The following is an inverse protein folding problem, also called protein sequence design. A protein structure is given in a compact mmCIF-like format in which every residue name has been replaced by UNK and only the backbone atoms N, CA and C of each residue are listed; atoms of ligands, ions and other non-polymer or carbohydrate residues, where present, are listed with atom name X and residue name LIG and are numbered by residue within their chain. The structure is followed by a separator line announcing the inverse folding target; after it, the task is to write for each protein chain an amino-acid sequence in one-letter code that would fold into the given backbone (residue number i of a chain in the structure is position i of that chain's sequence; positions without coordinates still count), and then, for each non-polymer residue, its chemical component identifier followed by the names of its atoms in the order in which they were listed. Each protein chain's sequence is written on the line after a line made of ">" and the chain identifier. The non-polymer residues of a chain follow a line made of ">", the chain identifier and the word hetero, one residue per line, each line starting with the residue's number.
data_IF_168812075274
#
_entry.id   IF_168812075274
#
_cell.length_a   1.000
_cell.length_b   1.000
_cell.length_c   1.000
_cell.angle_alpha   90.00
_cell.angle_beta   90.00
_cell.angle_gamma   90.00
#
_symmetry.space_group_name_H-M   'P 1'
#
loop_
_entity.id
_entity.type
_entity.pdbx_description
1 polymer ?
#
# COMPACT_ATOMS: atom_id res chain seq x y z
N UNK A 1 3.80 -14.83 23.38
CA UNK A 1 2.25 -14.84 23.59
C UNK A 1 1.67 -15.42 22.29
N UNK A 2 0.70 -16.09 22.06
CA UNK A 2 -0.39 -16.34 20.84
C UNK A 2 -0.82 -15.19 20.13
N UNK A 3 -0.82 -15.21 19.48
CA UNK A 3 -1.86 -14.47 18.34
C UNK A 3 -3.50 -14.29 18.20
N UNK A 4 -4.00 -13.37 18.85
CA UNK A 4 -5.66 -13.88 18.79
C UNK A 4 -6.30 -14.51 17.02
N UNK A 5 -5.63 -13.48 16.45
CA UNK A 5 -6.13 -14.07 14.84
C UNK A 5 -5.67 -14.92 14.20
N UNK A 6 -4.37 -15.75 14.28
CA UNK A 6 -3.78 -16.67 13.70
C UNK A 6 -3.29 -17.58 13.91
N UNK A 7 -3.25 -17.40 15.96
CA UNK A 7 -2.69 -18.68 17.10
C UNK A 7 -1.47 -18.85 16.84
N UNK A 8 0.04 -18.63 15.84
CA UNK A 8 0.87 -18.27 16.03
C UNK A 8 1.79 -18.12 17.13
N UNK A 9 1.98 -18.02 18.05
CA UNK A 9 3.57 -17.68 18.88
C UNK A 9 4.29 -17.15 18.76
N UNK A 10 4.10 -16.19 18.84
CA UNK A 10 5.09 -15.18 18.88
C UNK A 10 5.86 -14.33 20.56
N UNK A 11 7.19 -13.80 20.22
CA UNK A 11 8.04 -13.78 21.08
C UNK A 11 7.30 -12.63 22.53
N UNK A 12 7.08 -12.34 23.74
CA UNK A 12 6.83 -11.64 24.65
C UNK A 12 6.84 -10.46 24.20
N UNK A 13 8.35 -9.88 23.67
CA UNK A 13 8.30 -8.17 23.05
C UNK A 13 7.90 -8.19 21.52
N UNK A 14 6.71 -9.19 20.71
CA UNK A 14 6.65 -8.37 20.11
C UNK A 14 5.59 -7.41 19.44
N UNK A 15 5.48 -6.84 19.19
CA UNK A 15 4.35 -5.47 19.07
C UNK A 15 3.46 -6.19 17.68
N UNK A 16 4.30 -6.91 16.68
CA UNK A 16 3.07 -7.70 15.68
C UNK A 16 3.28 -8.66 15.66
N UNK A 17 2.41 -9.76 15.63
CA UNK A 17 2.29 -11.01 14.47
C UNK A 17 3.64 -11.33 13.48
N UNK A 18 4.58 -12.33 14.06
CA UNK A 18 5.09 -12.51 13.38
C UNK A 18 4.93 -13.04 11.54
N UNK A 19 3.84 -13.71 11.63
CA UNK A 19 3.17 -14.40 10.48
C UNK A 19 1.88 -13.61 9.63
N UNK A 20 0.95 -13.23 10.73
CA UNK A 20 0.23 -12.41 10.10
C UNK A 20 0.20 -10.78 10.06
N UNK A 21 0.69 -10.23 11.08
CA UNK A 21 0.93 -8.97 10.78
C UNK A 21 0.09 -8.08 11.91
N UNK A 22 -0.63 -9.09 12.13
CA UNK A 22 -1.52 -8.57 13.47
C UNK A 22 -0.62 -8.00 14.53
N UNK A 23 -1.19 -6.50 15.31
CA UNK A 23 -0.55 -5.71 16.14
C UNK A 23 -1.03 -6.62 17.11
N UNK A 24 -0.07 -7.04 18.44
CA UNK A 24 -0.02 -8.24 19.31
C UNK A 24 0.14 -6.95 20.93
N UNK A 25 0.53 -6.31 20.60
CA UNK A 25 0.73 -4.93 21.19
C UNK A 25 -1.05 -4.74 22.11
N UNK A 26 -1.69 -5.13 23.19
CA UNK A 26 -2.94 -5.09 23.68
C UNK A 26 -2.84 -3.83 24.44
N UNK A 27 -3.88 -3.08 23.99
CA UNK A 27 -4.85 -2.44 25.01
C UNK A 27 -3.84 -1.26 26.16
N UNK A 28 -4.03 -0.13 25.46
CA UNK A 28 -3.83 0.73 26.80
C UNK A 28 -5.29 0.86 27.38
N UNK A 29 -5.53 0.97 28.56
CA UNK A 29 -6.23 1.56 29.79
C UNK A 29 -7.19 2.90 29.15
N UNK A 30 -8.08 2.89 29.17
CA UNK A 30 -8.99 4.03 28.62
C UNK A 30 -8.84 5.52 29.60
N UNK A 31 -8.22 6.40 29.56
CA UNK A 31 -7.68 7.26 30.63
C UNK A 31 -9.70 7.90 30.91
N UNK A 32 -9.55 7.63 32.33
CA UNK A 32 -10.87 8.06 33.09
C UNK A 32 -11.42 9.36 33.01
N UNK A 33 -10.81 10.60 32.35
CA UNK A 33 -11.17 11.47 32.39
C UNK A 33 -11.56 11.94 30.71
N UNK A 34 -10.78 11.27 29.76
CA UNK A 34 -11.03 11.92 28.47
C UNK A 34 -11.19 10.43 27.49
N UNK A 35 -11.20 9.36 27.85
CA UNK A 35 -11.27 7.99 27.44
C UNK A 35 -10.13 7.51 25.97
N UNK A 36 -9.02 8.34 26.12
CA UNK A 36 -7.97 8.30 25.43
C UNK A 36 -7.49 6.74 25.66
N UNK A 37 -7.27 6.04 24.92
CA UNK A 37 -6.37 4.99 25.15
C UNK A 37 -4.70 4.85 25.37
N UNK A 38 -4.50 4.76 26.28
CA UNK A 38 -2.71 5.21 26.70
C UNK A 38 -2.18 4.14 26.85
N UNK A 39 -0.60 3.91 26.19
CA UNK A 39 -0.26 3.20 26.38
C UNK A 39 -0.18 2.55 27.97
N UNK A 40 -0.40 1.15 28.27
CA UNK A 40 -0.51 0.50 30.19
C UNK A 40 0.75 1.18 30.47
N UNK A 41 1.89 1.28 29.98
CA UNK A 41 3.00 2.11 30.94
C UNK A 41 3.02 3.96 30.88
N UNK A 42 1.75 4.40 30.51
CA UNK A 42 1.83 6.05 30.42
C UNK A 42 1.25 6.16 31.99
N UNK A 43 2.05 7.18 32.65
CA UNK A 43 2.16 7.91 33.65
C UNK A 43 1.13 8.89 33.90
N UNK A 44 0.96 9.85 32.34
CA UNK A 44 -0.07 10.96 32.41
C UNK A 44 -0.65 10.31 31.05
N UNK A 45 -2.23 10.84 30.39
CA UNK A 45 -2.88 10.42 29.54
C UNK A 45 -1.96 11.25 28.43
N UNK A 46 -1.60 10.81 27.32
CA UNK A 46 -1.23 11.84 26.38
C UNK A 46 -2.00 12.60 25.39
N UNK A 47 -2.93 12.78 25.39
CA UNK A 47 -4.11 13.84 25.03
C UNK A 47 -4.60 14.80 25.62
N UNK A 48 -5.05 14.51 27.29
CA UNK A 48 -5.02 15.48 28.09
C UNK A 48 -4.60 15.91 29.53
N UNK A 49 -3.17 14.66 29.75
CA UNK A 49 -2.55 15.28 30.44
C UNK A 49 -2.68 15.06 32.17
N UNK A 50 -3.82 14.26 32.29
CA UNK A 50 -4.26 13.52 33.79
C UNK A 50 -3.89 12.24 33.78
N UNK A 51 -3.36 12.39 35.41
CA UNK A 51 -2.41 11.30 36.03
C UNK A 51 -3.30 9.94 35.96
N UNK A 52 -2.62 9.43 35.32
CA UNK A 52 -3.07 7.90 35.04
C UNK A 52 -3.01 6.78 36.69
N UNK A 53 -1.87 7.11 37.51
CA UNK A 53 -1.30 5.99 38.51
C UNK A 53 -2.24 6.07 39.41
N UNK A 54 -3.46 7.23 40.08
CA UNK A 54 -4.54 7.09 41.16
C UNK A 54 -4.93 5.76 40.80
N UNK A 55 -5.59 5.35 39.74
CA UNK A 55 -6.29 4.19 39.72
C UNK A 55 -6.26 2.59 40.02
N UNK A 56 -4.67 2.93 39.57
CA UNK A 56 -4.08 1.30 39.70
C UNK A 56 -4.25 0.72 41.52
N UNK A 57 -4.28 1.26 42.16
CA UNK A 57 -4.40 0.57 43.54
C UNK A 57 -5.68 0.21 44.84
N UNK A 58 -6.86 0.70 43.82
CA UNK A 58 -8.20 0.33 44.62
C UNK A 58 -8.83 -1.49 44.02
N UNK A 59 -9.04 -2.35 45.09
CA UNK A 59 -9.71 -3.44 44.90
C UNK A 59 -10.76 -3.76 43.90
N UNK A 60 -10.96 -4.08 43.18
CA UNK A 60 -11.93 -5.00 42.48
C UNK A 60 -13.05 -5.42 43.85
N UNK A 61 -14.05 -4.61 43.53
CA UNK A 61 -15.66 -5.42 44.00
C UNK A 61 -16.58 -5.60 42.89
N UNK A 62 -16.82 -6.84 43.09
CA UNK A 62 -17.87 -7.74 42.42
C UNK A 62 -19.04 -7.11 42.45
N UNK A 63 -19.83 -6.94 41.10
CA UNK A 63 -21.49 -7.03 41.17
C UNK A 63 -22.00 -8.04 39.77
N UNK A 64 -22.95 -8.94 40.33
CA UNK A 64 -22.97 -10.11 39.73
C UNK A 64 -23.86 -9.60 38.06
N UNK A 65 -23.66 -10.71 37.00
CA UNK A 65 -24.36 -11.05 36.24
C UNK A 65 -26.26 -10.55 36.42
N UNK A 66 -26.28 -9.86 35.85
CA UNK A 66 -28.16 -9.45 35.67
C UNK A 66 -28.85 -9.62 33.73
N UNK A 67 -29.71 -10.71 33.80
CA UNK A 67 -29.67 -11.74 32.53
C UNK A 67 -30.53 -10.59 31.65
N UNK A 68 -30.15 -10.47 30.37
CA UNK A 68 -30.78 -9.81 29.28
C UNK A 68 -32.21 -10.52 28.81
N UNK A 69 -33.53 -9.40 28.49
CA UNK A 69 -34.73 -10.03 27.93
C UNK A 69 -34.89 -10.28 26.70
N UNK A 70 -35.29 -11.88 26.70
CA UNK A 70 -35.28 -12.02 25.26
C UNK A 70 -36.28 -11.27 24.15
N UNK A 71 -36.35 -10.45 23.48
CA UNK A 71 -37.68 -9.98 22.85
C UNK A 71 -37.67 -10.29 21.69
N UNK A 72 -38.64 -11.23 21.05
CA UNK A 72 -38.70 -11.75 19.89
C UNK A 72 -38.94 -10.71 18.28
N UNK A 73 -38.50 -10.84 17.52
CA UNK A 73 -38.16 -10.84 16.17
C UNK A 73 -39.35 -11.23 15.21
N UNK A 74 -40.65 -10.50 15.49
CA UNK A 74 -41.55 -10.56 14.08
C UNK A 74 -40.70 -10.16 12.91
N UNK A 75 -40.70 -11.40 11.79
CA UNK A 75 -40.38 -11.37 10.35
C UNK A 75 -40.98 -10.44 9.58
N UNK A 76 -40.69 -9.50 9.25
CA UNK A 76 -41.66 -8.85 7.63
C UNK A 76 -40.23 -9.39 6.99
N UNK A 77 -41.58 -9.87 5.75
CA UNK A 77 -41.02 -10.67 4.51
C UNK A 77 -40.53 -9.37 3.76
N UNK A 78 -39.21 -9.10 3.28
CA UNK A 78 -39.03 -7.72 2.37
C UNK A 78 -38.94 -8.66 0.83
N UNK A 79 -39.58 -8.19 -0.40
CA UNK A 79 -39.58 -8.71 -2.09
C UNK A 79 -37.99 -8.82 -2.06
N UNK A 80 -37.73 -10.31 -2.87
CA UNK A 80 -36.60 -10.96 -3.23
C UNK A 80 -35.57 -10.28 -4.69
N UNK A 81 -36.57 -9.06 -4.95
CA UNK A 81 -35.89 -8.66 -5.94
C UNK A 81 -35.49 -7.25 -6.42
N UNK A 82 -34.06 -7.43 -6.57
CA UNK A 82 -33.59 -5.78 -6.56
C UNK A 82 -33.44 -5.23 -8.16
N UNK A 83 -33.90 -4.24 -8.92
CA UNK A 83 -33.87 -4.18 -10.26
C UNK A 83 -32.65 -3.89 -10.67
N UNK A 84 -32.25 -4.76 -11.52
CA UNK A 84 -30.81 -4.40 -12.28
C UNK A 84 -29.98 -3.27 -12.68
N UNK A 85 -31.37 -2.55 -13.03
CA UNK A 85 -30.42 -1.04 -13.67
C UNK A 85 -31.50 0.01 -12.78
N UNK A 86 -30.33 0.33 -11.70
CA UNK A 86 -30.53 1.67 -11.57
C UNK A 86 -30.10 3.15 -12.29
N UNK A 87 -31.40 3.70 -12.86
CA UNK A 87 -30.73 4.97 -13.39
C UNK A 87 -29.71 5.87 -12.79
N UNK A 88 -28.69 6.52 -13.86
CA UNK A 88 -28.36 7.70 -12.82
C UNK A 88 -28.83 8.76 -12.62
N UNK A 89 -29.45 8.66 -11.42
CA UNK A 89 -30.65 9.33 -10.83
C UNK A 89 -29.43 10.77 -10.51
N UNK A 90 -29.46 11.96 -11.41
CA UNK A 90 -29.08 13.00 -10.54
C UNK A 90 -30.13 13.40 -9.15
N UNK A 91 -29.22 13.13 -8.09
CA UNK A 91 -29.94 13.56 -7.05
C UNK A 91 -30.46 14.70 -6.56
N UNK A 92 -31.68 14.79 -6.88
CA UNK A 92 -32.33 16.11 -6.61
C UNK A 92 -32.59 16.23 -5.58
N UNK A 93 -32.56 17.05 -4.29
CA UNK A 93 -32.47 16.89 -2.67
C UNK A 93 -33.50 17.30 -2.85
N UNK A 94 -34.25 16.75 -1.75
CA UNK A 94 -35.97 17.56 -1.41
C UNK A 94 -36.11 19.12 -0.61
N UNK A 95 -37.00 19.58 -1.54
CA UNK A 95 -37.12 21.39 -1.25
C UNK A 95 -37.35 21.64 0.60
N UNK A 96 -36.40 21.23 1.32
CA UNK A 96 -36.91 21.64 2.58
C UNK A 96 -35.87 22.03 3.69
N UNK A 97 -34.80 21.84 2.86
CA UNK A 97 -33.09 22.04 3.54
C UNK A 97 -32.07 21.68 3.05
N UNK A 98 -31.29 22.55 2.11
CA UNK A 98 -30.00 22.04 1.39
C UNK A 98 -28.78 22.09 2.39
N UNK A 99 -28.78 22.66 3.67
CA UNK A 99 -28.26 23.10 4.42
C UNK A 99 -27.83 22.29 5.87
N UNK A 100 -26.36 21.24 5.89
CA UNK A 100 -26.19 20.66 7.33
C UNK A 100 -26.60 21.42 8.28
N UNK A 101 -26.64 22.82 8.59
CA UNK A 101 -27.21 23.45 9.73
C UNK A 101 -29.22 23.37 10.29
N UNK A 102 -29.47 22.30 9.12
CA UNK A 102 -31.01 22.22 9.37
C UNK A 102 -30.81 20.69 9.76
N UNK A 103 -29.92 19.89 9.82
CA UNK A 103 -29.69 18.25 9.73
C UNK A 103 -28.17 18.24 10.25
N UNK A 104 -28.48 17.73 11.41
CA UNK A 104 -27.26 16.99 11.93
C UNK A 104 -26.43 15.99 11.57
N UNK A 105 -25.59 15.87 11.01
CA UNK A 105 -24.32 15.30 10.15
C UNK A 105 -24.33 13.77 11.21
N UNK A 106 -24.42 13.74 12.40
CA UNK A 106 -24.22 12.86 13.13
C UNK A 106 -25.51 11.68 13.36
N UNK A 107 -26.51 12.53 13.64
CA UNK A 107 -27.70 11.36 14.20
C UNK A 107 -29.12 12.08 13.18
N UNK A 108 -29.04 13.09 12.01
CA UNK A 108 -30.07 12.99 10.99
C UNK A 108 -31.19 13.66 12.01
N UNK A 109 -31.12 14.49 12.67
CA UNK A 109 -32.12 15.08 13.55
C UNK A 109 -31.99 16.93 13.61
N UNK A 110 -33.03 17.13 13.26
CA UNK A 110 -33.18 18.67 12.82
C UNK A 110 -33.63 19.43 14.00
N UNK A 111 -33.59 21.32 13.86
CA UNK A 111 -32.42 21.53 13.66
C UNK A 111 -31.24 21.34 14.56
N UNK A 112 -29.60 22.24 13.67
CA UNK A 112 -28.72 22.23 15.15
C UNK A 112 -29.28 23.30 14.99
N UNK A 113 -29.11 24.19 16.90
CA UNK A 113 -29.03 25.08 17.35
C UNK A 113 -28.09 26.32 17.42
N UNK A 114 -27.90 27.52 16.95
CA UNK A 114 -26.92 27.86 17.47
C UNK A 114 -26.18 28.98 18.54
N UNK A 115 -25.24 28.55 18.79
CA UNK A 115 -25.23 29.12 20.44
C UNK A 115 -23.33 30.26 20.23
N UNK A 116 -23.74 31.34 20.48
CA UNK A 116 -22.30 32.25 21.07
C UNK A 116 -21.59 31.89 22.41
N UNK A 117 -20.30 31.92 22.99
CA UNK A 117 -19.75 31.46 23.73
C UNK A 117 -18.51 33.15 23.92
N UNK A 118 -18.97 33.61 24.73
CA UNK A 118 -17.89 34.86 25.17
C UNK A 118 -17.23 34.66 25.93
N UNK A 119 -16.05 34.56 25.62
CA UNK A 119 -14.79 34.07 26.81
C UNK A 119 -14.02 35.74 26.78
N UNK A 120 -13.07 35.27 27.65
CA UNK A 120 -12.49 36.64 27.93
C UNK A 120 -11.55 36.90 26.89
N UNK A 121 -10.94 35.95 25.68
CA UNK A 121 -10.12 36.39 24.80
C UNK A 121 -10.81 36.34 23.17
N UNK A 122 -11.51 35.70 22.84
CA UNK A 122 -12.08 35.45 21.77
C UNK A 122 -13.95 35.41 22.16
N UNK A 123 -14.56 34.99 21.20
CA UNK A 123 -16.10 34.99 21.07
C UNK A 123 -16.11 33.53 20.03
N UNK A 124 -16.89 32.58 20.71
CA UNK A 124 -16.71 31.16 19.49
C UNK A 124 -18.43 31.21 19.48
N UNK A 125 -18.47 30.84 17.75
CA UNK A 125 -19.81 30.37 17.52
C UNK A 125 -19.84 29.34 17.08
N UNK A 126 -20.58 28.48 17.89
CA UNK A 126 -20.84 26.65 17.53
C UNK A 126 -21.92 26.42 17.13
N UNK A 127 -22.65 25.20 16.61
CA UNK A 127 -24.07 24.84 16.41
C UNK A 127 -23.82 23.56 16.86
N UNK A 128 -24.74 23.30 17.81
CA UNK A 128 -25.09 22.03 18.86
C UNK A 128 -26.05 21.56 18.37
N UNK A 129 -26.01 20.19 18.03
CA UNK A 129 -27.08 18.79 18.46
C UNK A 129 -28.29 18.56 19.40
N UNK A 130 -28.82 18.68 20.22
CA UNK A 130 -29.86 18.75 21.18
C UNK A 130 -30.37 17.38 21.54
N UNK A 131 -29.93 16.72 20.56
CA UNK A 131 -30.51 15.06 20.83
C UNK A 131 -29.28 14.43 20.77
N UNK A 132 -28.08 14.26 20.27
CA UNK A 132 -27.20 13.77 19.99
C UNK A 132 -25.82 14.86 20.57
N UNK A 133 -26.44 16.00 21.23
CA UNK A 133 -25.25 16.45 21.86
C UNK A 133 -23.77 16.97 21.06
N UNK A 134 -24.12 17.15 19.87
CA UNK A 134 -23.00 16.93 18.25
C UNK A 134 -22.45 18.16 18.25
N UNK A 135 -21.31 18.79 19.14
CA UNK A 135 -20.81 20.35 18.88
C UNK A 135 -20.01 20.48 17.85
N UNK A 136 -20.56 21.68 16.66
CA UNK A 136 -19.71 21.89 15.96
C UNK A 136 -19.35 23.62 15.79
N UNK A 137 -17.80 24.17 16.48
CA UNK A 137 -16.82 25.15 16.29
C UNK A 137 -16.71 25.82 15.05
N UNK A 138 -17.54 27.17 14.94
CA UNK A 138 -17.17 27.72 13.71
C UNK A 138 -15.49 27.68 13.57
N UNK A 139 -14.18 27.77 12.63
CA UNK A 139 -12.83 28.09 12.53
C UNK A 139 -13.33 28.54 11.44
N UNK A 140 -13.21 29.81 10.93
CA UNK A 140 -13.17 30.71 9.71
C UNK A 140 -14.31 30.35 8.94
N UNK A 141 -13.94 29.96 7.60
CA UNK A 141 -15.31 29.04 6.35
C UNK A 141 -15.40 27.76 6.77
N UNK A 142 -15.02 26.82 7.81
CA UNK A 142 -15.07 25.59 8.51
C UNK A 142 -15.43 25.19 9.87
N UNK A 143 -16.05 24.14 10.01
CA UNK A 143 -16.32 23.96 11.20
C UNK A 143 -15.61 22.31 11.69
N UNK A 144 -15.57 23.63 13.27
CA UNK A 144 -14.56 22.06 14.23
C UNK A 144 -15.75 21.02 14.91
N UNK A 145 -15.53 19.60 14.32
CA UNK A 145 -16.26 18.82 15.15
C UNK A 145 -15.75 18.39 16.89
N UNK A 146 -16.88 18.93 17.38
CA UNK A 146 -15.87 19.08 19.08
C UNK A 146 -16.06 18.56 19.61
N UNK A 147 -16.89 17.71 19.39
CA UNK A 147 -18.01 16.62 20.89
C UNK A 147 -18.83 16.45 20.54
N UNK A 148 -19.41 15.13 20.85
CA UNK A 148 -20.83 14.21 20.81
C UNK A 148 -21.37 13.57 22.23
N UNK A 149 -22.32 13.33 22.89
CA UNK A 149 -22.64 12.46 23.74
C UNK A 149 -21.65 10.95 23.68
N UNK A 150 -22.17 10.44 22.95
CA UNK A 150 -21.51 8.93 22.62
C UNK A 150 -19.77 9.41 21.35
N UNK A 151 -19.01 9.22 22.00
CA UNK A 151 -17.66 9.72 21.89
C UNK A 151 -17.08 8.18 21.53
N UNK A 152 -18.02 6.87 21.51
CA UNK A 152 -17.66 5.47 21.15
C UNK A 152 -18.28 5.32 19.62
N UNK A 153 -19.30 5.93 19.24
CA UNK A 153 -19.55 5.97 18.08
C UNK A 153 -18.60 6.21 16.69
N UNK A 154 -18.86 5.35 15.80
CA UNK A 154 -18.15 5.01 14.63
C UNK A 154 -18.24 7.01 13.54
N UNK A 155 -19.46 7.57 14.11
CA UNK A 155 -19.48 8.83 14.10
C UNK A 155 -18.30 9.85 14.41
N UNK A 156 -18.25 9.90 15.41
CA UNK A 156 -17.17 10.54 16.45
C UNK A 156 -15.82 9.58 16.03
N UNK A 157 -15.32 8.60 15.89
CA UNK A 157 -14.42 7.82 15.29
C UNK A 157 -13.92 8.18 14.03
N UNK A 158 -14.96 8.17 13.44
CA UNK A 158 -14.84 9.06 11.91
C UNK A 158 -14.38 10.44 11.68
N UNK A 159 -15.13 11.18 12.32
CA UNK A 159 -15.43 12.99 12.07
C UNK A 159 -14.86 13.59 13.38
N UNK A 160 -14.54 13.38 14.72
CA UNK A 160 -14.51 13.56 15.66
C UNK A 160 -13.04 14.38 15.43
N UNK A 161 -13.13 15.83 16.15
CA UNK A 161 -11.88 16.48 16.46
C UNK A 161 -11.35 17.02 14.62
N UNK A 162 -12.06 16.71 13.64
CA UNK A 162 -12.35 16.67 11.99
C UNK A 162 -12.72 18.63 11.96
N UNK A 163 -11.67 19.24 11.19
CA UNK A 163 -11.88 20.57 10.53
C UNK A 163 -12.62 20.68 9.56
N UNK A 164 -13.69 20.15 9.21
CA UNK A 164 -14.47 20.22 7.87
C UNK A 164 -15.39 21.59 7.11
N UNK A 165 -15.27 21.43 5.93
CA UNK A 165 -15.98 22.52 4.93
C UNK A 165 -17.41 22.82 5.14
N UNK A 166 -18.19 23.60 4.84
CA UNK A 166 -19.65 23.48 4.88
C UNK A 166 -20.26 22.72 4.14
N UNK A 167 -20.07 22.97 3.10
CA UNK A 167 -20.57 21.44 1.40
C UNK A 167 -19.88 20.30 2.28
N UNK A 168 -18.68 19.91 2.91
CA UNK A 168 -18.47 18.79 3.50
C UNK A 168 -19.92 18.29 4.63
N UNK A 169 -19.58 18.77 5.34
CA UNK A 169 -20.45 19.24 6.62
C UNK A 169 -22.21 18.65 5.85
N UNK A 170 -22.71 19.45 4.93
CA UNK A 170 -23.97 19.21 4.37
C UNK A 170 -24.19 17.98 3.62
N UNK A 171 -23.00 17.62 2.63
CA UNK A 171 -22.67 15.95 2.21
C UNK A 171 -22.90 14.98 3.34
N UNK A 172 -22.32 14.99 4.60
CA UNK A 172 -22.48 13.58 5.64
C UNK A 172 -23.63 14.37 5.78
N UNK A 173 -24.23 14.67 6.31
CA UNK A 173 -25.30 14.90 6.71
C UNK A 173 -26.79 14.25 5.79
N UNK A 174 -26.03 14.56 4.77
CA UNK A 174 -27.05 13.63 3.50
C UNK A 174 -26.65 12.42 3.13
N UNK A 175 -25.62 11.78 4.43
CA UNK A 175 -25.18 10.09 3.92
C UNK A 175 -23.99 9.99 3.27
N UNK A 176 -23.63 11.27 2.53
CA UNK A 176 -22.21 11.55 1.68
C UNK A 176 -20.86 11.77 2.98
N UNK A 177 -19.68 11.71 2.15
CA UNK A 177 -18.58 11.89 2.35
C UNK A 177 -17.75 12.90 2.26
N UNK A 178 -16.42 12.75 3.18
CA UNK A 178 -15.62 14.02 3.65
C UNK A 178 -14.35 13.57 2.30
N UNK A 179 -14.14 14.80 1.39
CA UNK A 179 -13.34 14.84 0.45
C UNK A 179 -12.16 14.10 0.77
N UNK A 180 -11.43 13.77 2.43
CA UNK A 180 -10.18 13.17 2.56
C UNK A 180 -10.67 11.62 2.39
N UNK A 181 -12.06 11.23 2.84
CA UNK A 181 -12.33 9.54 2.42
C UNK A 181 -12.83 9.43 1.19
N UNK A 182 -13.66 10.58 0.39
CA UNK A 182 -13.67 10.04 -0.68
C UNK A 182 -12.20 9.42 -1.76
N UNK A 183 -11.41 10.30 -1.44
CA UNK A 183 -9.77 10.31 -1.85
C UNK A 183 -9.73 8.66 -1.67
N UNK A 184 -9.23 8.76 -0.10
CA UNK A 184 -9.04 7.13 0.61
C UNK A 184 -9.55 5.99 -0.44
N UNK A 185 -10.94 6.04 -0.48
CA UNK A 185 -12.32 5.42 -1.10
C UNK A 185 -11.21 5.15 -2.50
N UNK A 186 -11.31 5.96 -3.10
CA UNK A 186 -10.86 6.02 -4.93
C UNK A 186 -9.42 5.73 -5.14
N UNK A 187 -8.38 6.18 -4.27
CA UNK A 187 -7.02 5.68 -3.98
C UNK A 187 -7.49 4.31 -4.05
N UNK A 188 -7.91 3.53 -2.78
CA UNK A 188 -7.90 1.71 -2.89
C UNK A 188 -8.83 1.41 -3.47
N UNK A 189 -9.96 1.66 -4.13
CA UNK A 189 -10.61 0.98 -5.37
C UNK A 189 -9.35 1.24 -6.77
N UNK A 190 -8.08 2.16 -6.97
CA UNK A 190 -7.61 2.30 -8.18
C UNK A 190 -6.19 1.23 -7.45
N UNK A 191 -5.88 0.79 -6.46
CA UNK A 191 -5.22 -0.31 -6.08
C UNK A 191 -5.17 -1.27 -6.18
N UNK A 192 -7.25 -1.87 -5.81
CA UNK A 192 -7.52 -3.45 -5.90
C UNK A 192 -7.59 -3.37 -7.68
N UNK A 193 -8.10 -2.56 -8.58
CA UNK A 193 -8.31 -2.41 -9.93
C UNK A 193 -6.66 -2.82 -10.33
N UNK A 194 -5.57 -1.92 -10.10
CA UNK A 194 -4.26 -2.95 -10.24
C UNK A 194 -4.02 -3.73 -9.96
N UNK A 195 -4.01 -4.17 -8.43
CA UNK A 195 -3.77 -5.86 -8.53
C UNK A 195 -4.56 -6.92 -9.44
N UNK A 196 -6.06 -6.93 -9.47
CA UNK A 196 -6.81 -7.70 -10.48
C UNK A 196 -6.29 -7.58 -11.87
N UNK A 197 -6.16 -6.38 -12.53
CA UNK A 197 -5.28 -6.72 -13.51
C UNK A 197 -4.20 -7.45 -14.02
N UNK A 198 -3.17 -6.77 -13.00
CA UNK A 198 -2.43 -7.69 -12.70
C UNK A 198 -2.23 -9.49 -12.49
N UNK A 199 -3.00 -9.43 -11.92
CA UNK A 199 -3.15 -10.79 -11.66
C UNK A 199 -4.05 -11.64 -13.03
N UNK A 200 -5.09 -10.96 -13.56
CA UNK A 200 -5.25 -11.20 -14.95
C UNK A 200 -5.16 -11.54 -15.84
N UNK A 201 -3.84 -10.52 -16.28
CA UNK A 201 -2.39 -10.52 -17.00
C UNK A 201 -1.66 -11.53 -16.90
N UNK A 202 -1.33 -12.13 -15.51
CA UNK A 202 -0.26 -13.35 -15.21
C UNK A 202 -1.08 -14.65 -15.27
N UNK A 203 -2.45 -14.62 -15.45
CA UNK A 203 -3.52 -15.56 -16.01
C UNK A 203 -3.47 -15.91 -17.43
N UNK A 204 -3.24 -14.78 -18.20
CA UNK A 204 -2.86 -14.55 -19.71
C UNK A 204 -4.94 -14.77 -19.92
N UNK A 205 -5.86 -14.04 -19.15
CA UNK A 205 -7.11 -13.83 -19.24
C UNK A 205 -7.13 -12.36 -19.87
N UNK A 206 -6.29 -11.27 -19.81
CA UNK A 206 -6.41 -10.45 -20.16
C UNK A 206 -4.83 -9.96 -21.10
N UNK A 207 -4.81 -9.36 -22.09
CA UNK A 207 -3.56 -9.15 -22.73
C UNK A 207 -3.58 -7.79 -22.78
N UNK A 208 -1.87 -7.61 -23.23
CA UNK A 208 -1.60 -6.31 -23.46
C UNK A 208 -1.88 -5.79 -24.77
N UNK A 209 -2.30 -4.58 -25.25
CA UNK A 209 -2.37 -4.15 -26.47
C UNK A 209 -1.51 -4.63 -27.60
N UNK A 210 -1.50 -5.10 -28.92
CA UNK A 210 -0.56 -5.56 -29.89
C UNK A 210 0.28 -4.51 -30.38
N UNK A 211 1.46 -3.91 -30.29
CA UNK A 211 2.18 -2.91 -30.94
C UNK A 211 2.52 -3.70 -32.66
N UNK A 212 1.70 -2.09 -33.71
CA UNK A 212 2.37 -2.39 -34.59
C UNK A 212 3.80 -2.07 -34.72
N UNK A 213 4.60 -2.46 -35.86
CA UNK A 213 5.99 -2.56 -36.46
C UNK A 213 6.50 -2.79 -35.57
N UNK A 214 7.05 -3.40 -34.17
CA UNK A 214 7.61 -3.28 -33.15
C UNK A 214 9.09 -3.19 -33.74
N UNK A 215 10.52 -2.92 -32.97
CA UNK A 215 11.76 -2.94 -33.55
C UNK A 215 12.70 -3.95 -33.92
N UNK A 216 11.58 -5.58 -34.20
CA UNK A 216 12.24 -6.62 -34.84
C UNK A 216 11.61 -7.01 -35.32
N UNK A 217 11.78 -8.17 -36.27
CA UNK A 217 11.49 -8.49 -37.10
C UNK A 217 10.44 -9.48 -36.77
N UNK A 218 9.18 -9.56 -36.89
CA UNK A 218 8.26 -10.68 -36.66
C UNK A 218 8.46 -12.27 -37.32
N UNK A 219 8.18 -13.19 -36.38
CA UNK A 219 7.63 -14.37 -37.13
C UNK A 219 6.40 -14.95 -37.59
N UNK A 220 5.90 -15.52 -38.56
CA UNK A 220 4.74 -15.73 -38.58
C UNK A 220 3.80 -15.95 -37.28
N UNK A 221 2.75 -15.33 -37.37
CA UNK A 221 1.97 -15.54 -35.92
C UNK A 221 2.28 -14.98 -34.86
N UNK A 222 3.36 -14.04 -34.93
CA UNK A 222 4.08 -13.45 -34.40
C UNK A 222 3.47 -12.07 -33.26
N UNK A 223 3.20 -11.89 -32.51
CA UNK A 223 2.49 -10.39 -32.14
C UNK A 223 3.48 -9.87 -30.48
N UNK A 224 3.73 -8.65 -30.89
CA UNK A 224 4.56 -8.09 -30.11
C UNK A 224 4.05 -7.24 -29.33
N UNK A 225 3.49 -7.25 -27.82
CA UNK A 225 2.71 -6.44 -27.12
C UNK A 225 3.37 -5.63 -25.93
N UNK A 226 4.73 -5.71 -25.94
CA UNK A 226 5.48 -4.71 -25.08
C UNK A 226 6.95 -3.95 -25.79
N UNK A 227 7.12 -3.32 -25.72
CA UNK A 227 8.46 -2.44 -26.27
C UNK A 227 8.67 -1.32 -25.38
N UNK A 228 9.73 -1.86 -24.87
CA UNK A 228 10.51 -0.79 -23.98
C UNK A 228 12.00 -0.08 -23.60
N UNK A 229 12.16 0.94 -24.35
CA UNK A 229 13.97 1.61 -24.73
C UNK A 229 14.41 2.29 -23.44
N UNK A 230 15.98 2.06 -23.80
CA UNK A 230 16.54 2.54 -22.88
C UNK A 230 17.16 1.64 -21.36
N UNK A 231 16.55 0.07 -21.32
CA UNK A 231 16.55 -1.14 -20.33
C UNK A 231 17.96 -1.47 -20.31
N UNK A 232 18.23 -1.97 -18.87
CA UNK A 232 19.99 -1.71 -18.96
C UNK A 232 19.95 -3.40 -18.37
N UNK A 233 20.36 -3.97 -19.30
CA UNK A 233 21.04 -5.56 -19.59
C UNK A 233 21.94 -5.53 -17.90
N UNK A 234 22.15 -6.40 -17.20
CA UNK A 234 23.55 -6.56 -15.96
C UNK A 234 22.90 -7.95 -15.80
N UNK A 235 24.15 -8.52 -15.49
CA UNK A 235 24.49 -9.87 -15.32
C UNK A 235 25.90 -10.08 -14.23
N UNK A 236 25.64 -11.26 -13.58
CA UNK A 236 27.50 -11.09 -12.66
C UNK A 236 27.90 -11.59 -13.86
N UNK A 237 29.36 -10.75 -12.86
CA UNK A 237 30.39 -11.00 -13.26
C UNK A 237 31.62 -10.99 -12.46
N UNK A 238 32.33 -12.02 -12.08
CA UNK A 238 33.39 -12.29 -11.19
C UNK A 238 34.63 -10.45 -11.04
N UNK A 239 34.69 -10.38 -10.07
CA UNK A 239 35.73 -9.37 -10.18
C UNK A 239 37.03 -9.79 -9.36
N UNK A 240 38.26 -9.89 -10.33
CA UNK A 240 39.60 -10.37 -9.39
C UNK A 240 40.69 -8.63 -9.30
N UNK A 241 40.46 -8.62 -7.53
CA UNK A 241 41.36 -8.07 -7.19
C UNK A 241 42.85 -8.34 -7.30
N UNK A 242 43.46 -8.23 -7.94
CA UNK A 242 44.88 -8.53 -7.90
C UNK A 242 45.61 -7.30 -7.29
N UNK A 243 45.90 -7.29 -5.90
CA UNK A 243 47.17 -6.88 -5.19
C UNK A 243 48.58 -6.89 -5.51
N UNK A 244 49.40 -5.79 -6.08
CA UNK A 244 50.45 -6.46 -6.71
C UNK A 244 51.72 -6.67 -5.78
N UNK A 245 52.08 -7.90 -6.72
CA UNK A 245 53.28 -9.02 -6.20
C UNK A 245 54.54 -7.99 -6.17
N UNK A 246 55.11 -6.84 -4.97
CA UNK A 246 56.76 -7.02 -5.05
C UNK A 246 57.49 -8.23 -5.05
N UNK A 247 58.28 -8.51 -6.16
CA UNK A 247 59.19 -9.67 -5.82
C UNK A 247 60.52 -8.65 -5.88
N UNK A 248 60.88 -9.01 -4.32
CA UNK A 248 62.10 -8.10 -3.63
C UNK A 248 63.46 -8.78 -4.41
N UNK A 249 64.57 -8.09 -4.08
CA UNK A 249 66.05 -8.57 -5.40
C UNK A 249 65.93 -9.88 -4.76
N UNK A 250 67.28 -11.45 -5.27
CA UNK A 250 67.65 -12.21 -4.56
C UNK A 250 68.89 -12.14 -4.74
N UNK A 251 69.46 -11.71 -3.30
CA UNK A 251 71.00 -11.66 -2.74
C UNK A 251 71.51 -13.33 -2.92
N UNK A 252 72.65 -13.20 -3.84
CA UNK A 252 73.74 -14.46 -3.61
C UNK A 252 74.56 -14.09 -2.77
N UNK A 253 74.61 -15.14 -1.75
CA UNK A 253 75.98 -14.92 -0.48
C UNK A 253 76.78 -15.78 -0.72
N UNK A 254 76.62 -17.35 -1.14
CA UNK A 254 77.74 -17.86 -1.56
C UNK A 254 77.20 -18.83 -2.64
N UNK A 255 78.13 -19.86 -3.35
CA UNK A 255 77.78 -20.73 -3.96
C UNK A 255 76.75 -22.30 -3.35
N UNK A 256 75.75 -21.80 -3.66
CA UNK A 256 74.49 -22.70 -2.96
C UNK A 256 73.35 -21.93 -2.08
N UNK A 257 73.83 -20.79 -1.91
CA UNK A 257 73.09 -20.51 -0.89
C UNK A 257 72.45 -19.04 -1.24
N UNK A 258 71.09 -18.42 -0.94
CA UNK A 258 70.61 -17.10 -1.75
C UNK A 258 69.60 -17.12 -0.74
N UNK A 259 69.29 -15.36 -0.46
CA UNK A 259 68.50 -15.00 0.31
C UNK A 259 67.28 -14.07 -0.13
N UNK A 260 66.15 -14.59 -0.12
CA UNK A 260 65.55 -13.75 -0.57
C UNK A 260 64.54 -12.89 -0.25
N UNK A 261 64.79 -11.49 -0.30
CA UNK A 261 63.96 -10.56 0.63
C UNK A 261 63.02 -9.99 0.00
N UNK A 262 61.37 -11.07 0.77
CA UNK A 262 60.33 -10.68 0.80
C UNK A 262 59.52 -11.14 -0.67
N UNK A 263 58.88 -12.04 -1.46
CA UNK A 263 57.76 -12.36 -2.47
C UNK A 263 56.37 -12.00 -1.61
N UNK A 264 55.79 -10.99 -1.72
CA UNK A 264 54.08 -10.90 -1.19
C UNK A 264 53.67 -11.98 -2.54
N UNK A 265 53.34 -13.01 -2.54
CA UNK A 265 52.29 -13.49 -3.15
C UNK A 265 51.27 -12.75 -3.36
N UNK A 266 50.80 -12.39 -4.95
CA UNK A 266 49.20 -11.95 -4.64
C UNK A 266 47.86 -12.36 -4.81
N UNK A 267 47.18 -12.92 -3.56
CA UNK A 267 46.11 -13.62 -3.65
C UNK A 267 45.32 -12.19 -4.22
N UNK A 268 44.74 -13.69 -5.56
CA UNK A 268 43.68 -12.72 -6.13
C UNK A 268 42.11 -13.49 -5.52
N UNK A 269 41.20 -12.69 -5.22
CA UNK A 269 40.43 -13.10 -4.61
C UNK A 269 39.23 -12.65 -5.47
N UNK A 270 38.29 -13.34 -6.50
CA UNK A 270 37.41 -13.35 -7.11
C UNK A 270 35.45 -13.17 -6.26
N UNK A 271 35.40 -11.89 -5.99
CA UNK A 271 33.55 -11.86 -5.91
C UNK A 271 32.95 -11.80 -6.74
N UNK A 272 31.47 -11.71 -7.34
CA UNK A 272 30.39 -11.78 -8.49
C UNK A 272 29.72 -10.47 -7.80
N UNK A 273 29.83 -9.68 -8.86
CA UNK A 273 29.19 -8.47 -9.26
C UNK A 273 28.09 -8.13 -9.81
N UNK A 274 27.29 -7.47 -9.99
CA UNK A 274 26.33 -7.21 -10.81
C UNK A 274 26.43 -6.17 -11.76
N UNK A 275 26.49 -6.34 -13.03
CA UNK A 275 27.52 -5.45 -13.97
C UNK A 275 26.67 -5.14 -14.81
N UNK A 276 26.40 -3.70 -15.26
CA UNK A 276 25.87 -3.13 -16.22
C UNK A 276 26.65 -3.58 -17.82
N UNK A 277 25.81 -4.44 -18.23
CA UNK A 277 26.61 -5.18 -19.90
C UNK A 277 26.13 -4.25 -20.90
N UNK A 278 25.40 -3.60 -20.72
CA UNK A 278 24.90 -3.14 -22.01
C UNK A 278 23.24 -2.14 -21.98
N UNK A 279 22.64 -1.32 -22.67
CA UNK A 279 21.65 -1.00 -22.60
C UNK A 279 21.27 -0.51 -24.55
N UNK A 280 19.47 -1.19 -23.99
CA UNK A 280 18.68 -1.59 -25.70
C UNK A 280 17.38 -1.12 -25.26
N UNK A 281 16.58 -1.92 -26.24
CA UNK A 281 15.33 -1.93 -26.20
C UNK A 281 15.18 -3.54 -26.06
N UNK A 282 13.78 -3.86 -24.77
CA UNK A 282 13.42 -4.79 -24.35
C UNK A 282 11.90 -5.06 -25.22
N UNK A 283 11.95 -6.20 -26.06
CA UNK A 283 10.61 -6.41 -26.36
C UNK A 283 9.99 -7.81 -26.07
N UNK A 284 8.58 -7.83 -25.67
CA UNK A 284 8.04 -9.04 -25.25
C UNK A 284 7.36 -9.86 -26.84
N UNK A 285 6.90 -10.56 -26.77
CA UNK A 285 6.13 -11.14 -28.09
C UNK A 285 5.29 -12.37 -27.58
N UNK A 286 4.25 -12.79 -27.66
CA UNK A 286 3.79 -13.96 -27.87
C UNK A 286 4.17 -14.99 -28.10
N UNK A 287 5.85 -14.86 -28.34
CA UNK A 287 6.61 -15.96 -28.63
C UNK A 287 7.96 -15.98 -27.92
N UNK A 288 8.42 -14.66 -28.07
CA UNK A 288 9.80 -14.35 -27.11
C UNK A 288 10.20 -13.28 -26.66
N UNK A 289 11.28 -13.32 -25.60
CA UNK A 289 11.48 -11.85 -25.14
C UNK A 289 12.83 -11.19 -25.74
N UNK A 290 13.03 -10.34 -26.16
CA UNK A 290 13.93 -10.27 -26.63
C UNK A 290 14.57 -8.92 -26.66
N UNK A 291 15.99 -8.98 -26.32
CA UNK A 291 16.25 -7.50 -26.00
C UNK A 291 17.49 -6.99 -26.82
N UNK A 292 17.37 -6.00 -27.56
CA UNK A 292 18.21 -5.47 -28.75
C UNK A 292 19.08 -4.06 -27.76
N UNK A 293 20.07 -4.75 -27.41
CA UNK A 293 21.45 -3.27 -27.20
C UNK A 293 22.50 -3.43 -28.36
N UNK A 294 23.46 -2.66 -27.92
CA UNK A 294 24.28 -1.59 -28.55
C UNK A 294 25.48 -2.89 -29.36
N UNK A 295 25.56 -3.45 -27.99
CA UNK A 295 26.48 -4.58 -28.06
C UNK A 295 25.80 -6.28 -27.88
N UNK A 296 24.72 -6.43 -26.96
CA UNK A 296 24.45 -7.60 -27.25
C UNK A 296 22.89 -7.39 -27.65
N UNK A 297 22.95 -8.68 -28.15
CA UNK A 297 21.29 -9.11 -28.53
C UNK A 297 20.89 -10.65 -27.94
N UNK A 298 19.76 -10.47 -27.14
CA UNK A 298 19.70 -11.62 -26.37
C UNK A 298 18.18 -11.79 -26.57
N UNK A 299 18.13 -13.38 -27.09
CA UNK A 299 16.20 -13.90 -27.57
C UNK A 299 16.19 -15.26 -26.79
N UNK A 300 15.33 -14.74 -25.45
CA UNK A 300 14.59 -15.78 -25.14
C UNK A 300 13.45 -16.06 -25.52
N UNK A 301 13.10 -17.34 -25.86
CA UNK A 301 11.91 -18.43 -26.20
C UNK A 301 11.04 -18.13 -24.98
N UNK A 302 9.92 -18.04 -24.77
CA UNK A 302 9.02 -18.26 -23.62
C UNK A 302 9.01 -19.33 -23.16
N UNK A 303 9.01 -20.24 -23.93
CA UNK A 303 9.07 -21.71 -23.58
C UNK A 303 10.91 -22.13 -22.70
N UNK A 304 11.36 -21.81 -22.63
CA UNK A 304 12.71 -22.21 -22.18
C UNK A 304 12.72 -21.07 -20.75
N UNK A 305 11.82 -20.04 -20.23
CA UNK A 305 12.12 -19.34 -19.04
C UNK A 305 11.71 -20.64 -17.77
N UNK A 306 12.85 -20.57 -17.08
CA UNK A 306 12.52 -21.08 -15.80
C UNK A 306 12.02 -20.44 -14.83
N UNK A 307 12.78 -19.62 -14.25
CA UNK A 307 12.19 -18.42 -13.59
C UNK A 307 12.20 -16.73 -14.15
N UNK A 308 10.56 -16.16 -13.30
CA UNK A 308 11.26 -14.84 -13.59
C UNK A 308 10.96 -14.08 -12.16
N UNK A 309 11.70 -13.09 -11.42
CA UNK A 309 11.56 -12.67 -10.31
C UNK A 309 11.08 -10.90 -10.88
N UNK A 310 10.27 -10.43 -9.97
CA UNK A 310 9.85 -9.27 -10.32
C UNK A 310 10.61 -7.77 -9.12
N UNK A 311 11.51 -6.96 -10.14
CA UNK A 311 11.91 -5.54 -8.35
C UNK A 311 11.12 -4.70 -9.25
N UNK A 312 11.45 -3.53 -8.57
CA UNK A 312 10.15 -2.44 -8.68
C UNK A 312 10.77 -1.69 -10.16
N UNK A 313 11.95 -2.11 -10.65
CA UNK A 313 12.42 -1.24 -11.75
C UNK A 313 12.31 -1.90 -13.08
N UNK A 314 12.28 -3.62 -13.33
CA UNK A 314 12.85 -4.34 -13.76
C UNK A 314 12.53 -6.04 -13.48
N UNK A 315 12.98 -7.06 -14.03
CA UNK A 315 12.79 -8.56 -14.02
C UNK A 315 14.13 -8.92 -14.13
N UNK A 316 14.75 -10.09 -13.08
CA UNK A 316 15.07 -11.27 -13.77
C UNK A 316 14.95 -12.18 -13.73
N UNK A 317 15.58 -12.99 -15.37
CA UNK A 317 15.39 -14.11 -15.54
C UNK A 317 15.77 -15.10 -15.73
N UNK A 318 15.67 -16.07 -15.55
CA UNK A 318 16.50 -17.99 -15.18
C UNK A 318 16.03 -18.38 -17.08
N UNK A 319 16.82 -18.73 -17.66
CA UNK A 319 16.35 -19.62 -18.50
C UNK A 319 17.28 -20.97 -18.79
N UNK A 320 16.79 -22.01 -19.60
CA UNK A 320 17.51 -23.21 -19.79
C UNK A 320 18.69 -22.91 -20.74
N UNK A 321 19.77 -23.39 -20.27
CA UNK A 321 21.17 -23.45 -21.17
C UNK A 321 21.71 -22.18 -20.78
N UNK A 322 21.63 -21.24 -19.88
CA UNK A 322 22.36 -20.63 -19.35
C UNK A 322 22.55 -20.58 -18.12
N UNK A 323 23.66 -20.66 -17.25
CA UNK A 323 23.64 -20.83 -15.95
C UNK A 323 24.05 -19.45 -15.16
N UNK A 324 23.66 -17.98 -15.77
CA UNK A 324 24.14 -16.90 -14.92
C UNK A 324 22.33 -16.08 -15.23
N UNK A 325 21.45 -15.65 -14.38
CA UNK A 325 20.56 -14.25 -14.34
C UNK A 325 20.96 -13.46 -14.91
N UNK A 326 19.87 -13.05 -15.92
CA UNK A 326 19.97 -12.10 -16.85
C UNK A 326 18.74 -11.05 -16.45
N UNK A 327 19.21 -9.63 -16.04
CA UNK A 327 18.11 -8.78 -15.04
C UNK A 327 17.67 -7.37 -16.66
N UNK A 328 16.91 -7.49 -16.47
CA UNK A 328 16.45 -6.03 -17.14
C UNK A 328 15.82 -5.02 -16.42
N UNK A 329 16.78 -3.92 -16.35
CA UNK A 329 16.34 -3.08 -14.98
C UNK A 329 16.13 -1.75 -16.00
N UNK A 330 15.39 -0.77 -15.51
CA UNK A 330 14.36 0.69 -16.00
C UNK A 330 13.50 0.48 -16.58
N UNK A 331 12.59 -0.47 -16.22
CA UNK A 331 11.10 -0.60 -17.16
C UNK A 331 10.30 0.42 -16.20
N UNK A 332 10.50 0.78 -15.56
CA UNK A 332 9.57 2.11 -14.35
C UNK A 332 9.16 2.91 -15.10
N UNK A 333 10.67 3.39 -15.78
CA UNK A 333 10.61 4.39 -16.41
C UNK A 333 9.61 4.77 -17.66
N UNK A 334 8.59 3.86 -18.30
CA UNK A 334 7.90 3.96 -18.78
C UNK A 334 6.31 3.96 -17.78
N UNK A 335 5.54 3.50 -18.78
CA UNK A 335 3.77 4.00 -18.06
C UNK A 335 3.04 2.89 -19.13
N UNK A 336 2.34 1.94 -18.51
CA UNK A 336 1.16 1.13 -18.84
C UNK A 336 -0.66 2.21 -18.71
N UNK A 337 -1.00 1.67 -19.53
CA UNK A 337 -2.35 2.43 -19.26
C UNK A 337 -3.67 1.16 -19.77
N UNK A 338 -4.15 0.86 -18.93
CA UNK A 338 -4.74 -0.13 -18.99
C UNK A 338 -6.71 0.63 -18.36
N UNK A 339 -7.81 -0.31 -19.22
CA UNK A 339 -9.04 -0.12 -18.50
C UNK A 339 -9.49 -1.34 -17.67
N UNK A 340 -10.05 -0.78 -16.72
CA UNK A 340 -11.00 -2.45 -15.98
C UNK A 340 -11.53 -1.58 -15.30
N UNK A 341 -12.88 -2.36 -14.94
CA UNK A 341 -14.56 -1.80 -14.14
C UNK A 341 -14.85 -0.47 -14.75
N UNK A 342 -14.50 -0.19 -15.97
CA UNK A 342 -14.97 1.20 -16.60
C UNK A 342 -13.85 2.43 -16.32
N UNK A 343 -13.11 2.15 -15.63
CA UNK A 343 -11.72 3.68 -15.40
C UNK A 343 -10.50 2.88 -16.04
N UNK A 344 -10.15 4.22 -16.72
CA UNK A 344 -8.77 4.39 -17.01
C UNK A 344 -7.37 4.66 -15.70
N UNK A 345 -6.58 3.93 -16.15
CA UNK A 345 -5.12 3.90 -15.20
C UNK A 345 -3.90 3.87 -15.96
N UNK A 346 -3.02 4.81 -15.36
CA UNK A 346 -2.13 5.08 -16.17
C UNK A 346 -1.31 4.79 -14.79
N UNK A 347 -0.02 3.78 -14.97
CA UNK A 347 0.56 3.14 -13.74
C UNK A 347 2.76 2.89 -14.24
N UNK A 348 3.16 3.02 -13.57
CA UNK A 348 4.43 2.72 -13.86
C UNK A 348 4.96 1.30 -14.08
N UNK A 349 5.77 0.96 -15.39
CA UNK A 349 5.85 -0.20 -15.96
C UNK A 349 6.39 -0.83 -14.96
N UNK A 350 5.89 -1.33 -13.72
CA UNK A 350 6.62 -2.03 -12.99
C UNK A 350 7.67 -3.44 -13.18
N UNK A 351 8.31 -4.15 -12.65
CA UNK A 351 8.75 -5.42 -12.98
C UNK A 351 7.61 -6.68 -12.66
N UNK A 352 6.73 -5.93 -11.39
CA UNK A 352 5.50 -6.84 -11.71
C UNK A 352 4.61 -7.09 -12.66
N UNK A 353 3.84 -6.31 -13.58
CA UNK A 353 3.54 -5.68 -14.58
C UNK A 353 4.39 -7.27 -15.63
N UNK A 354 5.55 -6.05 -15.82
CA UNK A 354 6.74 -7.23 -16.92
C UNK A 354 6.54 -8.57 -16.36
N UNK A 355 6.24 -9.25 -15.27
CA UNK A 355 6.48 -10.64 -15.04
C UNK A 355 4.97 -11.24 -15.33
N UNK A 356 4.48 -10.57 -15.18
CA UNK A 356 2.83 -10.89 -15.23
C UNK A 356 2.40 -11.17 -16.77
N UNK A 357 3.04 -10.25 -17.68
CA UNK A 357 2.80 -9.95 -18.83
C UNK A 357 3.86 -11.22 -19.57
N UNK A 358 4.50 -11.48 -19.12
CA UNK A 358 5.82 -13.10 -19.40
C UNK A 358 4.78 -14.03 -19.16
N UNK A 359 4.89 -14.07 -17.79
CA UNK A 359 4.04 -15.53 -17.20
C UNK A 359 2.93 -15.59 -17.93
N UNK A 360 1.92 -14.54 -18.50
CA UNK A 360 0.51 -14.76 -18.71
C UNK A 360 0.40 -15.16 -20.55
N UNK A 361 1.82 -14.74 -21.12
CA UNK A 361 2.04 -15.19 -22.28
C UNK A 361 2.77 -16.74 -22.24
N UNK A 362 3.28 -17.15 -21.16
CA UNK A 362 4.02 -18.44 -21.61
C UNK A 362 2.50 -19.58 -21.15
N UNK A 363 1.64 -18.84 -20.15
CA UNK A 363 0.44 -19.48 -19.88
C UNK A 363 -0.20 -19.81 -21.19
N UNK A 364 -0.53 -18.95 -22.05
CA UNK A 364 -1.31 -18.96 -23.65
C UNK A 364 -0.83 -20.01 -24.53
N UNK A 365 0.44 -20.40 -24.48
CA UNK A 365 1.74 -21.23 -25.04
C UNK A 365 0.93 -22.61 -24.96
#
# INVERSE_FOLDING_TARGET
>A
MKCPQCATENPEEAHFCMECGFLLDERGEPCPSCGNINPWNAKFCLECGADLKQYKESPSNQIPAEESPTRSLETEEFPEECPDEVPDAEYLPPDGSESWRELCPACNHNPLTPKTYKGILSTKNILECEYCGAVFEQKGKNYLFKAIYDISSDFWKRYGRKTLTEDEWTRIAHGGLSNEEKRIMEQKAAQNDLVNFVNQLDAGNVNLSTIPNPPIMLKKGEEACVVLGGITLREARAVRHTRGAYGGPTIRVAKGVSFRMGSVAARSESHEELRNIDQGTLVLTNKRLVFIGSKRTINIDLRKIIAIEAYKDGIASQRENKQKTEYFTGTDRHALTFNINGRSHTVPFTGLILKAAVEGKIRQI
#
